data_IF_774119923185
#
_entry.id   IF_774119923185
#
_cell.length_a   1.000
_cell.length_b   1.000
_cell.length_c   1.000
_cell.angle_alpha   90.00
_cell.angle_beta   90.00
_cell.angle_gamma   90.00
#
_symmetry.space_group_name_H-M   'P 1'
#
loop_
_entity.id
_entity.type
_entity.pdbx_description
1 polymer ?
#
# COMPACT_ATOMS: atom_id res chain seq x y z
N UNK A 1 31.79 9.72 3.30
CA UNK A 1 30.97 10.40 2.79
C UNK A 1 29.60 9.45 2.90
N UNK A 2 28.58 10.16 3.24
CA UNK A 2 27.03 9.82 3.58
C UNK A 2 26.76 9.59 1.97
N UNK A 3 26.38 8.03 1.93
CA UNK A 3 25.91 7.56 0.68
C UNK A 3 24.95 8.49 0.20
N UNK A 4 24.64 9.13 -1.26
CA UNK A 4 23.33 9.53 -1.39
C UNK A 4 22.32 8.50 -2.19
N UNK A 5 21.58 8.19 -1.43
CA UNK A 5 20.34 7.29 -2.34
C UNK A 5 19.76 7.59 -3.37
N UNK A 6 19.41 8.73 -3.53
CA UNK A 6 18.58 9.48 -4.80
C UNK A 6 19.48 8.82 -5.94
N UNK A 7 20.67 8.39 -6.29
CA UNK A 7 21.85 8.21 -7.03
C UNK A 7 21.80 7.09 -7.41
N UNK A 8 21.16 6.43 -6.73
CA UNK A 8 20.67 4.42 -7.11
C UNK A 8 19.47 4.25 -8.11
N UNK A 9 18.45 5.77 -8.27
CA UNK A 9 17.22 6.27 -8.73
C UNK A 9 17.65 6.76 -10.26
N UNK A 10 17.97 5.89 -11.54
CA UNK A 10 17.93 6.47 -12.50
C UNK A 10 17.09 7.39 -13.14
N UNK A 11 16.27 7.46 -12.77
CA UNK A 11 14.75 8.58 -13.14
C UNK A 11 15.11 9.95 -12.67
N UNK A 12 15.65 9.52 -11.40
CA UNK A 12 15.49 11.05 -10.07
C UNK A 12 17.27 12.19 -10.78
N UNK A 13 18.12 10.96 -10.98
CA UNK A 13 19.29 11.24 -11.56
C UNK A 13 19.30 11.84 -12.63
N UNK A 14 18.60 11.35 -13.60
CA UNK A 14 18.75 11.81 -14.94
C UNK A 14 17.63 13.48 -14.89
N UNK A 15 16.39 13.43 -13.85
CA UNK A 15 15.42 14.53 -14.69
C UNK A 15 16.08 15.39 -13.10
N UNK A 16 16.18 16.95 -13.14
CA UNK A 16 15.72 18.04 -12.30
C UNK A 16 14.25 18.06 -11.45
N UNK A 17 13.79 16.73 -11.02
CA UNK A 17 12.36 16.79 -10.28
C UNK A 17 12.65 16.77 -9.01
N UNK A 18 11.69 17.01 -7.58
CA UNK A 18 11.52 17.11 -6.37
C UNK A 18 10.28 16.14 -6.74
N UNK A 19 10.38 14.90 -6.42
CA UNK A 19 9.29 13.58 -7.13
C UNK A 19 8.78 13.58 -4.99
N UNK A 20 7.31 13.99 -5.08
CA UNK A 20 7.08 13.77 -3.83
C UNK A 20 5.57 13.29 -4.00
N UNK A 21 6.04 12.10 -4.70
CA UNK A 21 4.30 11.77 -5.22
C UNK A 21 4.52 9.88 -4.88
N UNK A 22 5.48 9.57 -4.15
CA UNK A 22 5.70 8.26 -3.76
C UNK A 22 4.44 7.17 -3.33
N UNK A 23 3.40 7.84 -2.43
CA UNK A 23 2.56 7.26 -1.89
C UNK A 23 1.55 6.48 -3.02
N UNK A 24 1.65 7.49 -4.25
CA UNK A 24 1.25 6.78 -5.38
C UNK A 24 1.78 5.66 -5.74
N UNK A 25 2.92 5.88 -6.15
CA UNK A 25 4.30 4.94 -6.96
C UNK A 25 5.58 5.21 -6.66
N UNK A 26 6.25 4.55 -6.04
CA UNK A 26 7.74 4.77 -5.35
C UNK A 26 8.64 4.60 -6.75
N UNK A 27 9.86 5.56 -6.71
CA UNK A 27 10.77 5.45 -7.85
C UNK A 27 11.48 3.77 -7.79
N UNK A 28 12.20 3.25 -8.99
CA UNK A 28 12.81 2.54 -9.06
C UNK A 28 14.64 2.26 -8.82
N UNK A 29 15.17 1.73 -8.15
CA UNK A 29 16.66 2.08 -8.32
C UNK A 29 16.94 0.61 -9.17
N UNK A 30 17.97 1.09 -9.63
CA UNK A 30 18.88 0.06 -10.57
C UNK A 30 18.96 -1.00 -11.20
N UNK A 31 19.15 -1.60 -9.65
CA UNK A 31 19.26 -3.23 -8.93
C UNK A 31 18.02 -3.54 -9.41
N UNK A 32 16.73 -3.77 -9.15
CA UNK A 32 15.28 -3.80 -10.10
C UNK A 32 15.05 -3.70 -11.41
N UNK A 33 15.77 -2.95 -12.08
CA UNK A 33 15.54 -2.51 -13.61
C UNK A 33 16.46 -3.64 -14.17
N UNK A 34 17.87 -3.91 -13.63
CA UNK A 34 18.57 -4.79 -14.14
C UNK A 34 18.16 -6.31 -13.75
N UNK A 35 17.39 -6.69 -12.72
CA UNK A 35 17.12 -8.11 -12.29
C UNK A 35 16.13 -8.37 -13.42
N UNK A 36 14.49 -7.39 -13.61
CA UNK A 36 13.84 -7.70 -14.27
C UNK A 36 14.55 -7.56 -15.47
N UNK A 37 15.05 -7.00 -16.47
CA UNK A 37 15.53 -6.74 -17.59
C UNK A 37 16.94 -8.29 -17.89
N UNK A 38 17.22 -8.50 -16.84
CA UNK A 38 17.81 -9.78 -16.96
C UNK A 38 17.04 -11.19 -17.25
N UNK A 39 16.24 -11.29 -16.39
CA UNK A 39 15.13 -12.05 -16.55
C UNK A 39 14.41 -12.61 -17.79
N UNK A 40 14.67 -11.51 -18.42
CA UNK A 40 14.08 -11.99 -20.17
C UNK A 40 15.01 -12.21 -21.04
N UNK A 41 16.52 -12.05 -20.36
CA UNK A 41 17.57 -11.78 -21.26
C UNK A 41 17.69 -13.30 -21.16
N UNK A 42 17.86 -13.87 -19.75
CA UNK A 42 18.78 -14.88 -19.35
C UNK A 42 17.79 -16.31 -19.14
N UNK A 43 16.80 -15.99 -18.52
CA UNK A 43 15.57 -17.19 -18.31
C UNK A 43 13.98 -17.18 -18.63
N UNK A 44 13.95 -16.12 -19.39
CA UNK A 44 12.73 -15.93 -20.41
C UNK A 44 12.06 -17.42 -20.78
N UNK A 45 10.92 -17.81 -19.80
CA UNK A 45 10.33 -19.50 -20.21
C UNK A 45 9.17 -19.37 -19.63
N UNK A 46 8.16 -20.05 -19.63
CA UNK A 46 7.13 -20.51 -18.69
C UNK A 46 7.29 -21.60 -17.60
N UNK A 47 7.33 -20.92 -16.85
CA UNK A 47 7.74 -21.30 -15.48
C UNK A 47 6.28 -22.57 -15.06
N UNK A 48 7.13 -23.50 -13.82
CA UNK A 48 5.73 -24.75 -13.36
C UNK A 48 5.85 -25.28 -14.09
N UNK A 49 5.95 -25.47 -15.48
CA UNK A 49 5.29 -27.25 -16.01
C UNK A 49 6.75 -27.49 -17.44
N UNK A 50 7.50 -27.03 -17.01
CA UNK A 50 8.21 -27.12 -18.58
C UNK A 50 10.02 -28.29 -17.91
N UNK A 51 10.41 -28.84 -18.04
CA UNK A 51 11.73 -29.67 -17.78
C UNK A 51 12.50 -29.47 -18.42
N UNK A 52 12.62 -28.80 -18.94
CA UNK A 52 13.68 -28.21 -19.41
C UNK A 52 15.12 -27.07 -19.00
N UNK A 53 16.22 -26.83 -18.83
CA UNK A 53 16.74 -25.78 -18.31
C UNK A 53 15.96 -24.57 -17.90
N UNK A 54 16.00 -23.88 -18.96
CA UNK A 54 15.21 -22.66 -18.81
C UNK A 54 14.08 -22.51 -18.40
N UNK A 55 12.92 -23.20 -17.90
CA UNK A 55 11.59 -23.08 -17.59
C UNK A 55 11.97 -23.69 -15.89
N UNK A 56 12.98 -24.64 -15.45
CA UNK A 56 13.52 -24.58 -14.28
C UNK A 56 14.26 -23.75 -13.95
N UNK A 57 14.75 -22.63 -14.74
CA UNK A 57 15.30 -21.40 -14.21
C UNK A 57 14.28 -20.32 -13.73
N UNK A 58 13.55 -19.79 -14.79
CA UNK A 58 12.26 -19.26 -14.44
C UNK A 58 11.15 -19.48 -13.16
N UNK A 59 10.90 -21.04 -13.07
CA UNK A 59 10.64 -21.42 -11.91
C UNK A 59 11.48 -21.34 -10.37
N UNK A 60 12.49 -21.38 -10.45
CA UNK A 60 13.36 -20.87 -9.10
C UNK A 60 13.71 -19.74 -9.44
N UNK A 61 13.48 -19.14 -10.05
CA UNK A 61 13.59 -17.60 -9.51
C UNK A 61 12.13 -17.17 -9.19
N UNK A 62 11.14 -17.47 -9.84
CA UNK A 62 9.45 -17.14 -9.02
C UNK A 62 9.27 -17.53 -7.66
N UNK A 63 9.68 -18.89 -7.54
CA UNK A 63 9.75 -19.17 -6.13
C UNK A 63 10.82 -18.81 -5.30
N UNK A 64 11.87 -18.34 -5.25
CA UNK A 64 12.99 -17.35 -4.68
C UNK A 64 12.03 -16.30 -4.99
N UNK A 65 11.49 -15.32 -5.29
CA UNK A 65 10.74 -13.92 -5.13
C UNK A 65 9.60 -14.80 -4.18
N UNK A 66 9.26 -15.33 -4.28
CA UNK A 66 8.07 -16.04 -3.11
C UNK A 66 8.50 -15.94 -2.04
N UNK A 67 9.88 -16.67 -1.70
CA UNK A 67 10.27 -16.74 -0.49
C UNK A 67 11.19 -15.50 0.54
N UNK A 68 11.38 -14.92 -0.09
CA UNK A 68 11.85 -13.86 -0.19
C UNK A 68 10.58 -12.82 0.43
N UNK A 69 9.11 -12.80 0.20
CA UNK A 69 8.69 -11.73 0.52
C UNK A 69 7.97 -12.52 1.59
N UNK A 70 8.08 -13.95 1.62
CA UNK A 70 7.43 -14.74 2.69
C UNK A 70 8.67 -14.35 3.98
N UNK A 71 9.88 -14.34 3.71
CA UNK A 71 10.78 -13.97 4.41
C UNK A 71 10.64 -12.60 5.54
N UNK A 72 10.50 -11.30 4.24
CA UNK A 72 10.21 -10.30 4.65
C UNK A 72 8.78 -9.75 5.34
N UNK A 73 8.25 -10.12 5.23
CA UNK A 73 6.73 -10.31 5.97
C UNK A 73 6.70 -10.88 7.30
N UNK A 74 7.54 -12.15 7.54
CA UNK A 74 7.64 -12.94 8.95
C UNK A 74 6.45 -13.96 8.61
N UNK A 75 5.94 -14.19 7.65
CA UNK A 75 5.11 -15.53 7.09
C UNK A 75 5.84 -16.59 7.45
N UNK A 76 4.83 -17.34 8.04
CA UNK A 76 5.55 -19.34 8.46
C UNK A 76 6.09 -19.93 7.05
N UNK A 77 5.01 -19.41 5.90
CA UNK A 77 5.31 -20.14 4.72
C UNK A 77 5.09 -19.96 3.67
N UNK A 78 5.61 -20.33 2.88
CA UNK A 78 5.58 -20.07 1.54
C UNK A 78 4.10 -19.85 0.71
N UNK A 79 3.24 -21.08 1.49
CA UNK A 79 2.29 -21.61 1.23
C UNK A 79 1.24 -20.12 1.22
N UNK A 80 1.59 -19.60 2.01
CA UNK A 80 0.74 -18.25 2.47
C UNK A 80 1.39 -17.11 1.35
N UNK A 81 1.90 -17.16 0.67
CA UNK A 81 1.81 -16.21 -0.20
C UNK A 81 1.45 -15.95 -1.66
N UNK A 82 0.45 -15.14 -2.01
CA UNK A 82 0.25 -15.19 -3.16
C UNK A 82 0.98 -14.14 -3.81
N UNK A 83 1.06 -14.53 -5.19
CA UNK A 83 1.04 -13.66 -6.16
C UNK A 83 -0.03 -12.91 -7.07
N UNK A 84 -0.36 -11.22 -7.26
CA UNK A 84 -1.70 -10.97 -7.39
C UNK A 84 -1.08 -9.72 -8.32
N UNK A 85 -1.58 -8.72 -9.46
CA UNK A 85 -1.42 -7.94 -10.42
C UNK A 85 -1.13 -6.38 -9.12
N UNK A 86 -1.90 -6.59 -7.87
CA UNK A 86 -1.51 -5.60 -7.04
C UNK A 86 -2.44 -5.72 -6.04
N UNK A 87 -2.82 -4.45 -4.68
CA UNK A 87 -2.93 -4.50 -3.52
C UNK A 87 -4.59 -4.93 -3.80
N UNK A 88 -5.17 -4.23 -4.79
CA UNK A 88 -6.56 -4.15 -5.48
C UNK A 88 -6.59 -5.44 -6.16
N UNK A 89 -6.63 -5.72 -6.14
CA UNK A 89 -6.51 -7.72 -7.11
C UNK A 89 -6.51 -8.21 -5.94
N UNK A 90 -5.79 -8.13 -5.21
CA UNK A 90 -5.14 -9.21 -3.71
C UNK A 90 -6.69 -8.84 -2.41
N UNK A 91 -7.39 -7.80 -2.70
CA UNK A 91 -8.15 -7.30 -1.65
C UNK A 91 -9.62 -7.74 -2.21
N UNK A 92 -9.62 -7.83 -3.37
CA UNK A 92 -10.92 -8.56 -4.22
C UNK A 92 -10.72 -9.82 -4.46
N UNK A 93 -9.48 -10.22 -4.42
CA UNK A 93 -9.76 -12.00 -4.56
C UNK A 93 -9.96 -12.54 -2.63
N UNK A 94 -9.85 -11.90 -2.01
CA UNK A 94 -10.25 -12.13 -0.07
C UNK A 94 -12.02 -11.46 -0.25
N UNK A 95 -12.08 -10.76 -1.07
CA UNK A 95 -13.39 -10.28 -0.63
C UNK A 95 -14.74 -11.49 -1.18
N UNK A 96 -14.12 -11.77 -2.68
CA UNK A 96 -14.99 -12.77 -3.72
C UNK A 96 -14.45 -14.11 -3.05
N UNK A 97 -13.66 -14.51 -2.87
CA UNK A 97 -12.98 -16.10 -2.47
C UNK A 97 -13.77 -16.40 -0.61
N UNK A 98 -13.60 -15.37 0.25
CA UNK A 98 -13.78 -15.57 1.15
C UNK A 98 -14.92 -15.08 1.84
N UNK A 99 -14.66 -13.42 1.56
CA UNK A 99 -15.74 -12.46 1.79
C UNK A 99 -17.74 -13.25 1.35
N UNK A 100 -17.50 -14.13 0.13
CA UNK A 100 -18.95 -14.18 -0.45
C UNK A 100 -19.14 -15.74 -0.08
N UNK A 101 -18.12 -16.35 0.90
CA UNK A 101 -18.20 -17.71 1.48
C UNK A 101 -18.56 -17.43 2.60
N UNK A 102 -18.21 -16.60 3.48
CA UNK A 102 -18.42 -16.91 5.30
C UNK A 102 -19.11 -15.45 5.39
N UNK A 103 -19.67 -14.55 4.71
CA UNK A 103 -20.48 -13.36 5.17
C UNK A 103 -22.11 -13.89 4.81
N UNK A 104 -23.05 -13.72 5.35
CA UNK A 104 -24.31 -13.84 5.06
C UNK A 104 -25.29 -13.02 5.78
N UNK A 105 -26.00 -12.82 5.12
CA UNK A 105 -27.44 -11.55 5.37
C UNK A 105 -27.49 -11.39 7.29
N UNK A 106 -27.38 -10.17 7.29
CA UNK A 106 -27.44 -9.64 9.09
C UNK A 106 -25.71 -9.97 9.37
N UNK A 107 -24.79 -10.37 8.58
CA UNK A 107 -23.74 -10.34 9.04
C UNK A 107 -23.28 -8.69 9.03
N UNK A 108 -21.64 -8.74 9.47
CA UNK A 108 -21.67 -7.06 9.86
C UNK A 108 -19.87 -7.08 9.34
N UNK A 109 -19.58 -6.40 8.60
CA UNK A 109 -18.35 -6.02 8.09
C UNK A 109 -17.97 -4.73 8.51
N UNK A 110 -16.84 -4.51 8.91
CA UNK A 110 -16.38 -3.10 9.78
C UNK A 110 -14.82 -3.08 9.11
N UNK A 111 -14.84 -1.58 7.78
CA UNK A 111 -13.64 -1.22 7.94
C UNK A 111 -13.49 0.28 8.55
N UNK A 112 -12.29 1.10 8.28
CA UNK A 112 -11.75 2.10 8.57
C UNK A 112 -12.82 3.18 7.77
N UNK A 113 -12.65 4.48 8.13
CA UNK A 113 -13.08 5.08 7.49
C UNK A 113 -11.88 5.86 6.77
N UNK A 114 -10.47 5.25 7.16
CA UNK A 114 -9.16 5.99 6.17
C UNK A 114 -8.97 5.26 5.11
N UNK A 115 -9.63 3.75 4.80
CA UNK A 115 -9.70 2.98 3.50
C UNK A 115 -9.56 3.80 2.27
N UNK A 116 -8.18 3.19 1.29
CA UNK A 116 -8.21 3.44 0.32
C UNK A 116 -9.78 2.69 -0.41
N UNK A 117 -10.03 3.31 -1.50
CA UNK A 117 -10.85 2.69 -2.49
C UNK A 117 -10.95 1.03 -2.22
N UNK A 118 -9.68 0.75 -2.78
CA UNK A 118 -8.88 -0.56 -2.88
C UNK A 118 -9.85 -1.70 -1.62
N UNK A 119 -9.63 -1.21 -0.15
CA UNK A 119 -10.04 -1.89 0.57
C UNK A 119 -11.33 -1.09 1.47
N UNK A 120 -12.36 -0.51 0.45
CA UNK A 120 -13.45 -0.31 0.96
C UNK A 120 -14.72 -1.03 0.04
N UNK A 121 -14.43 -0.81 -1.36
CA UNK A 121 -15.51 -0.92 -2.55
C UNK A 121 -15.70 -2.65 -2.96
N UNK A 122 -14.62 -3.38 -2.27
CA UNK A 122 -15.01 -4.75 -2.12
C UNK A 122 -15.57 -5.51 -1.03
N UNK A 123 -15.85 -4.71 0.05
CA UNK A 123 -16.28 -5.07 0.90
C UNK A 123 -18.16 -4.65 0.94
N UNK A 124 -17.93 -3.35 0.42
CA UNK A 124 -19.58 -2.93 -0.34
C UNK A 124 -20.44 -3.95 -1.34
N UNK A 125 -19.59 -4.28 -1.64
CA UNK A 125 -19.89 -5.79 -2.86
C UNK A 125 -20.35 -6.70 -2.38
N UNK A 126 -19.29 -7.33 -1.38
CA UNK A 126 -19.84 -8.19 -0.51
C UNK A 126 -20.75 -7.91 0.19
N UNK A 127 -21.35 -6.83 0.88
CA UNK A 127 -22.32 -6.89 1.98
C UNK A 127 -23.78 -6.41 0.96
N UNK A 128 -23.59 -5.89 -0.32
CA UNK A 128 -24.65 -5.70 -0.76
C UNK A 128 -25.09 -6.92 -1.73
N UNK A 129 -24.46 -7.86 -2.05
CA UNK A 129 -24.31 -9.43 -2.89
C UNK A 129 -25.13 -10.60 -1.58
N UNK A 130 -24.16 -10.16 -0.03
CA UNK A 130 -24.92 -11.46 1.01
C UNK A 130 -25.86 -10.72 1.79
N UNK A 131 -26.12 -9.23 1.55
CA UNK A 131 -27.34 -8.96 2.73
C UNK A 131 -26.72 -8.58 4.36
N UNK A 132 -25.62 -8.39 4.56
CA UNK A 132 -24.58 -7.52 5.15
C UNK A 132 -24.95 -6.67 5.74
N UNK A 133 -24.10 -5.80 6.92
CA UNK A 133 -24.17 -4.59 7.30
C UNK A 133 -22.56 -4.40 6.92
N UNK A 134 -22.21 -2.57 6.25
CA UNK A 134 -20.84 -2.28 6.08
C UNK A 134 -21.32 -1.37 7.54
N UNK A 135 -20.12 -1.54 7.99
CA UNK A 135 -19.99 -0.27 9.70
C UNK A 135 -18.09 0.14 9.28
N UNK A 136 -18.30 1.40 9.89
CA UNK A 136 -17.18 1.94 10.09
C UNK A 136 -16.65 2.24 11.15
N UNK A 137 -15.27 2.65 11.37
CA UNK A 137 -14.76 2.87 12.48
C UNK A 137 -13.88 4.36 12.32
N UNK A 138 -14.99 5.20 12.69
CA UNK A 138 -14.40 6.95 12.90
C UNK A 138 -13.00 6.91 13.18
N UNK A 139 -11.91 7.57 13.00
CA UNK A 139 -10.98 8.70 13.62
C UNK A 139 -11.26 9.96 13.97
N UNK A 140 -10.62 10.49 14.88
CA UNK A 140 -10.27 11.58 15.78
C UNK A 140 -9.58 12.60 14.35
N UNK A 141 -10.04 14.12 14.21
CA UNK A 141 -8.87 14.68 13.48
C UNK A 141 -7.79 14.89 13.32
N UNK A 142 -6.80 13.96 14.28
CA UNK A 142 -5.38 13.61 13.52
C UNK A 142 -5.17 12.45 13.16
N UNK A 143 -6.45 11.15 13.37
CA UNK A 143 -6.26 10.26 12.20
C UNK A 143 -6.21 9.07 13.56
N UNK A 144 -6.21 9.46 14.66
CA UNK A 144 -5.99 8.59 16.11
C UNK A 144 -8.01 7.56 15.70
N UNK A 145 -7.72 6.49 16.12
CA UNK A 145 -8.50 5.27 16.00
C UNK A 145 -8.98 4.86 17.89
N UNK A 146 -9.46 5.29 18.09
CA UNK A 146 -10.36 5.29 19.93
C UNK A 146 -10.33 3.57 19.55
N UNK A 147 -9.57 2.82 20.92
CA UNK A 147 -9.87 1.27 20.76
C UNK A 147 -11.20 1.27 21.14
N UNK A 148 -11.67 1.72 22.41
CA UNK A 148 -12.93 1.65 23.28
C UNK A 148 -14.14 1.96 21.95
N UNK A 149 -14.16 2.76 21.23
CA UNK A 149 -15.11 3.12 20.19
C UNK A 149 -15.00 1.73 19.42
N UNK A 150 -13.94 1.06 19.22
CA UNK A 150 -13.46 0.30 17.94
C UNK A 150 -14.33 -0.77 18.50
N UNK A 151 -13.95 -1.20 19.85
CA UNK A 151 -14.67 -2.86 20.65
C UNK A 151 -16.00 -2.41 21.02
N UNK A 152 -16.54 -1.19 20.80
CA UNK A 152 -18.05 -0.89 20.81
C UNK A 152 -18.82 -1.61 19.62
N UNK A 153 -17.45 -1.18 18.24
CA UNK A 153 -18.55 -1.40 17.46
C UNK A 153 -18.67 -2.78 16.79
N UNK A 154 -17.54 -3.80 17.28
CA UNK A 154 -17.22 -5.15 17.14
C UNK A 154 -18.75 -6.05 17.65
N UNK A 155 -19.02 -6.94 17.37
CA UNK A 155 -20.53 -7.42 17.70
C UNK A 155 -19.74 -8.99 17.05
N UNK A 156 -21.23 -9.67 17.83
CA UNK A 156 -20.87 -11.88 17.61
C UNK A 156 -21.63 -11.87 16.14
N UNK A 157 -21.76 -10.97 15.74
CA UNK A 157 -22.09 -10.62 14.03
C UNK A 157 -20.87 -10.11 13.08
N UNK A 158 -20.20 -9.65 14.18
CA UNK A 158 -18.94 -8.93 13.18
C UNK A 158 -17.76 -10.56 12.56
N UNK A 159 -17.85 -10.32 11.01
CA UNK A 159 -17.14 -11.66 10.43
C UNK A 159 -15.84 -11.05 10.00
N UNK A 160 -15.69 -9.98 9.40
CA UNK A 160 -14.37 -9.13 8.66
C UNK A 160 -14.74 -7.84 9.54
N UNK A 161 -13.07 -7.59 9.82
CA UNK A 161 -12.42 -6.51 10.37
C UNK A 161 -11.35 -6.03 9.45
N UNK A 162 -11.99 -4.43 7.79
CA UNK A 162 -10.61 -4.20 7.25
C UNK A 162 -10.35 -3.31 7.94
N UNK A 163 -8.34 -2.57 8.11
CA UNK A 163 -7.99 -1.88 7.82
C UNK A 163 -6.68 -1.04 7.60
N UNK A 164 -6.83 -0.34 6.62
CA UNK A 164 -5.36 -0.02 6.32
C UNK A 164 -4.31 -0.27 7.31
N UNK A 165 -2.94 0.05 7.29
CA UNK A 165 -1.65 0.35 8.41
C UNK A 165 -1.28 1.22 8.50
N UNK A 166 -1.11 1.85 7.07
CA UNK A 166 -0.74 3.39 7.16
C UNK A 166 -1.74 3.94 6.48
N UNK A 167 -2.42 4.98 6.94
CA UNK A 167 -3.11 6.20 5.76
C UNK A 167 -2.44 6.68 5.09
N UNK A 168 -2.91 6.54 3.54
CA UNK A 168 -2.73 7.11 2.16
C UNK A 168 -2.85 8.49 2.01
N UNK A 169 -3.63 9.45 2.77
CA UNK A 169 -4.22 10.48 3.24
C UNK A 169 -3.41 11.32 4.66
N UNK A 170 -3.40 10.85 6.08
CA UNK A 170 -3.62 11.13 7.38
C UNK A 170 -1.84 10.68 7.15
N UNK A 171 -0.90 9.42 6.92
CA UNK A 171 0.37 9.01 7.19
C UNK A 171 0.31 8.02 8.86
N UNK A 172 -0.80 8.25 9.25
CA UNK A 172 -1.11 7.57 10.45
C UNK A 172 -0.96 6.14 10.43
N UNK A 173 0.09 5.89 11.47
CA UNK A 173 -0.37 4.32 11.07
C UNK A 173 -0.90 3.56 12.49
N UNK A 174 -1.90 2.77 12.41
CA UNK A 174 -2.91 2.41 12.88
C UNK A 174 -2.94 0.79 13.57
N UNK A 175 -3.22 1.04 15.04
CA UNK A 175 -2.81 -0.54 16.05
C UNK A 175 -3.53 -1.21 15.24
N UNK A 176 -2.58 -2.12 14.61
CA UNK A 176 -3.53 -3.37 13.89
C UNK A 176 -3.72 -4.52 14.74
N UNK A 177 -2.48 -4.81 15.85
CA UNK A 177 -2.47 -5.52 16.18
C UNK A 177 -3.67 -6.05 17.59
N UNK A 178 -4.13 -4.13 17.69
CA UNK A 178 -5.07 -4.08 19.06
C UNK A 178 -6.24 -4.38 18.01
N UNK A 179 -6.66 -4.22 17.54
CA UNK A 179 -7.50 -4.54 16.24
C UNK A 179 -7.66 -5.26 16.14
N UNK A 180 -6.58 -6.51 15.51
CA UNK A 180 -6.90 -8.00 15.38
C UNK A 180 -7.24 -8.57 16.34
N UNK A 181 -6.65 -8.21 18.02
CA UNK A 181 -7.17 -9.02 18.67
C UNK A 181 -8.64 -8.79 18.98
N UNK A 182 -9.35 -7.22 18.93
CA UNK A 182 -10.78 -7.16 19.00
C UNK A 182 -11.67 -8.34 18.11
N UNK A 183 -11.28 -8.05 16.93
CA UNK A 183 -11.69 -9.05 16.24
C UNK A 183 -11.70 -10.43 16.34
N UNK A 184 -10.57 -10.91 16.27
CA UNK A 184 -10.72 -12.72 16.80
C UNK A 184 -11.20 -12.75 18.34
N UNK A 185 -11.15 -11.91 19.30
CA UNK A 185 -12.09 -12.08 19.91
C UNK A 185 -13.46 -11.94 20.03
N UNK A 186 -13.71 -11.43 18.89
CA UNK A 186 -15.66 -12.00 18.41
C UNK A 186 -15.65 -13.13 17.18
N UNK A 187 -14.59 -13.62 16.91
CA UNK A 187 -14.42 -14.99 15.69
C UNK A 187 -14.64 -14.02 14.28
N UNK A 188 -14.42 -12.52 14.08
CA UNK A 188 -13.81 -12.05 12.86
C UNK A 188 -12.79 -12.34 12.58
N UNK A 189 -12.53 -12.44 11.15
CA UNK A 189 -11.26 -11.81 10.44
C UNK A 189 -10.44 -10.81 10.66
N UNK A 190 -9.19 -10.55 10.63
CA UNK A 190 -8.53 -9.29 10.27
C UNK A 190 -7.87 -9.05 8.81
N UNK A 191 -8.18 -8.45 8.00
CA UNK A 191 -7.63 -7.85 6.51
C UNK A 191 -7.02 -6.56 6.69
N UNK A 192 -5.96 -6.74 6.29
CA UNK A 192 -4.75 -5.48 6.33
C UNK A 192 -4.28 -5.13 5.59
N UNK A 193 -4.67 -3.87 4.87
CA UNK A 193 -4.32 -3.16 3.91
C UNK A 193 -2.66 -2.62 3.73
N UNK A 194 -1.87 -3.49 3.48
CA UNK A 194 -0.22 -2.93 4.02
C UNK A 194 0.69 -2.11 2.97
N UNK A 195 -0.30 -1.55 1.89
CA UNK A 195 -0.01 -0.65 0.87
C UNK A 195 1.04 -0.01 0.85
N UNK A 196 0.73 1.50 2.08
CA UNK A 196 1.29 2.22 2.43
C UNK A 196 2.61 1.86 3.64
N UNK A 197 2.26 1.04 4.22
CA UNK A 197 3.18 0.47 5.95
C UNK A 197 4.61 0.00 4.96
N UNK A 198 4.59 -1.36 4.42
CA UNK A 198 5.31 -2.34 3.49
C UNK A 198 6.70 -1.64 3.08
N UNK A 199 6.77 -0.25 2.27
CA UNK A 199 7.80 0.79 1.92
C UNK A 199 8.56 1.70 3.27
N UNK A 200 7.65 1.82 4.16
CA UNK A 200 8.26 2.76 5.15
C UNK A 200 8.46 1.95 6.46
N UNK A 201 8.17 0.83 7.02
CA UNK A 201 8.23 0.45 8.01
C UNK A 201 7.94 -1.21 8.25
N UNK A 202 8.98 -1.65 9.14
CA UNK A 202 8.89 -3.38 8.91
C UNK A 202 7.87 -4.05 9.37
N UNK A 203 7.51 -4.75 8.49
CA UNK A 203 6.80 -5.63 8.81
C UNK A 203 6.73 -6.88 9.33
N UNK A 204 5.89 -7.57 10.21
CA UNK A 204 5.42 -8.66 10.73
C UNK A 204 4.42 -9.22 10.72
N UNK A 205 3.55 -10.18 9.66
CA UNK A 205 2.56 -10.47 9.89
C UNK A 205 1.57 -11.46 10.49
N UNK A 206 2.66 -12.12 11.51
CA UNK A 206 2.47 -12.68 13.04
C UNK A 206 2.38 -11.89 13.98
N UNK A 207 3.46 -10.91 13.90
CA UNK A 207 3.33 -9.75 15.35
C UNK A 207 2.22 -9.09 15.07
N UNK A 208 1.44 -8.40 14.06
CA UNK A 208 0.55 -8.09 13.46
C UNK A 208 -0.62 -9.01 13.99
N UNK A 209 -0.80 -10.15 14.03
CA UNK A 209 -1.88 -11.04 13.95
C UNK A 209 -2.96 -11.20 12.71
N UNK A 210 -2.51 -10.24 11.74
CA UNK A 210 -2.80 -10.53 10.60
C UNK A 210 -3.67 -11.97 9.80
N UNK A 211 -4.38 -11.77 9.40
CA UNK A 211 -5.37 -13.14 9.08
C UNK A 211 -5.11 -12.32 7.15
N UNK A 212 -5.33 -11.83 6.90
CA UNK A 212 -4.95 -11.41 5.23
C UNK A 212 -4.19 -10.25 5.53
N UNK A 213 -3.45 -9.76 4.78
CA UNK A 213 -2.05 -8.97 4.39
C UNK A 213 -2.27 -8.58 2.70
N UNK A 214 -1.95 -7.37 2.32
CA UNK A 214 -1.72 -6.91 0.98
C UNK A 214 -0.69 -5.99 1.15
N UNK A 215 0.30 -5.99 -0.38
CA UNK A 215 0.59 -4.75 -0.45
C UNK A 215 1.06 -5.04 -1.95
N UNK A 216 1.72 -4.05 -2.80
CA UNK A 216 1.66 -3.78 -4.70
C UNK A 216 2.97 -3.35 -4.30
N UNK A 217 3.91 -3.90 -5.32
CA UNK A 217 5.23 -4.17 -5.92
C UNK A 217 5.83 -2.72 -6.16
N UNK A 218 4.88 -1.44 -6.67
CA UNK A 218 5.35 -0.55 -7.47
C UNK A 218 5.81 0.45 -6.06
N UNK A 219 4.90 0.03 -4.97
CA UNK A 219 5.14 1.39 -4.11
C UNK A 219 6.74 0.57 -3.08
N UNK A 220 6.86 -0.42 -2.97
CA UNK A 220 8.30 -1.37 -2.07
C UNK A 220 9.01 -1.01 -3.42
N UNK A 221 9.07 0.15 -4.64
CA UNK A 221 9.97 0.14 -5.35
C UNK A 221 10.59 -0.69 -6.14
N UNK A 222 9.37 -2.34 -6.11
CA UNK A 222 9.71 -2.82 -7.41
C UNK A 222 8.54 -2.14 -8.20
N UNK A 223 8.37 -3.50 -9.60
CA UNK A 223 7.59 -3.25 -10.99
C UNK A 223 6.39 -3.23 -10.39
N UNK A 224 5.41 -2.12 -11.81
CA UNK A 224 3.93 -2.08 -11.67
C UNK A 224 3.74 -3.40 -12.06
N UNK A 225 2.04 -3.82 -11.48
CA UNK A 225 1.64 -5.09 -12.54
C UNK A 225 1.96 -6.65 -11.41
N UNK A 226 2.97 -6.59 -10.46
CA UNK A 226 2.99 -7.16 -9.20
C UNK A 226 2.89 -6.81 -7.76
N UNK A 227 1.84 -7.76 -6.77
CA UNK A 227 1.28 -7.49 -5.91
C UNK A 227 1.49 -8.59 -4.82
N UNK A 228 0.90 -8.53 -4.24
CA UNK A 228 1.07 -9.68 -2.69
C UNK A 228 -0.15 -9.63 -1.92
N UNK A 229 -0.18 -10.77 -1.82
CA UNK A 229 -1.46 -11.46 -0.70
C UNK A 229 -0.90 -12.18 0.33
N UNK A 230 -0.44 -11.89 1.36
CA UNK A 230 -0.49 -12.94 2.46
C UNK A 230 -1.42 -13.22 3.17
N UNK A 231 -1.77 -14.67 3.22
CA UNK A 231 -3.53 -15.41 4.13
C UNK A 231 -3.02 -16.48 4.90
N UNK A 232 -3.40 -16.14 6.07
CA UNK A 232 -3.09 -17.98 6.74
C UNK A 232 -3.73 -18.99 5.91
N UNK A 233 -2.40 -20.19 6.29
CA UNK A 233 -2.93 -21.37 5.16
C UNK A 233 -3.94 -21.69 5.10
N UNK A 234 -4.50 -22.31 6.56
CA UNK A 234 -5.91 -22.59 7.10
C UNK A 234 -6.80 -21.94 5.97
N UNK A 235 -6.75 -20.31 5.94
CA UNK A 235 -8.13 -19.50 5.86
C UNK A 235 -7.85 -19.55 3.88
N UNK A 236 -6.79 -19.78 3.44
CA UNK A 236 -6.68 -20.07 2.10
C UNK A 236 -6.65 -21.29 1.55
N UNK A 237 -6.80 -22.05 2.57
CA UNK A 237 -7.07 -23.86 2.03
C UNK A 237 -8.52 -23.83 1.92
N UNK A 238 -9.62 -23.61 2.92
CA UNK A 238 -10.78 -23.39 2.70
C UNK A 238 -11.43 -22.75 1.61
N UNK A 239 -11.03 -21.60 1.38
CA UNK A 239 -11.67 -20.39 0.43
C UNK A 239 -11.55 -20.84 -1.09
N UNK A 240 -12.70 -20.65 -2.18
CA UNK A 240 -12.95 -21.54 -2.99
C UNK A 240 -11.47 -20.24 -4.16
N UNK A 241 -11.40 -20.66 -4.99
CA UNK A 241 -9.99 -20.27 -6.27
C UNK A 241 -11.16 -18.39 -6.63
N UNK A 242 -10.01 -17.69 -6.89
CA UNK A 242 -10.87 -16.53 -7.20
C UNK A 242 -10.69 -16.76 -8.90
N UNK A 243 -9.65 -16.67 -10.05
CA UNK A 243 -10.17 -17.13 -11.00
C UNK A 243 -9.76 -18.51 -11.54
N UNK A 244 -10.54 -19.04 -12.35
CA UNK A 244 -10.67 -20.66 -13.02
C UNK A 244 -9.57 -20.20 -14.29
N UNK A 245 -8.67 -21.52 -14.47
CA UNK A 245 -7.84 -21.82 -15.91
C UNK A 245 -6.55 -22.23 -15.62
N UNK A 246 -5.92 -22.07 -16.27
CA UNK A 246 -4.41 -23.21 -16.19
C UNK A 246 -4.01 -23.17 -15.11
N UNK A 247 -2.59 -23.56 -14.68
CA UNK A 247 -2.00 -24.09 -14.00
C UNK A 247 -2.32 -24.27 -12.20
N UNK A 248 -3.74 -23.67 -11.75
CA UNK A 248 -4.30 -23.79 -10.44
C UNK A 248 -5.14 -25.01 -10.24
N UNK A 249 -4.79 -26.01 -11.17
CA UNK A 249 -5.83 -26.95 -10.78
C UNK A 249 -4.60 -28.07 -11.31
N UNK A 250 -5.27 -29.37 -10.57
CA UNK A 250 -4.08 -30.56 -10.60
C UNK A 250 -5.05 -31.19 -11.49
N UNK A 251 -6.27 -32.03 -11.45
CA UNK A 251 -6.70 -32.57 -12.92
C UNK A 251 -8.40 -31.62 -13.19
N UNK A 252 -8.55 -31.90 -14.40
CA UNK A 252 -10.06 -31.53 -15.00
C UNK A 252 -10.27 -32.27 -15.83
N UNK A 253 -12.47 -32.70 -15.44
CA UNK A 253 -12.43 -33.90 -16.14
C UNK A 253 -14.01 -32.59 -17.04
N UNK A 254 -14.38 -33.50 -17.74
CA UNK A 254 -16.03 -32.80 -18.54
C UNK A 254 -16.46 -31.70 -17.46
N UNK A 255 -17.21 -32.22 -16.33
CA UNK A 255 -17.98 -31.90 -15.40
C UNK A 255 -17.25 -31.34 -13.90
N UNK A 256 -15.92 -31.97 -13.93
CA UNK A 256 -15.34 -31.25 -12.80
C UNK A 256 -13.99 -31.04 -12.99
N UNK A 257 -13.08 -29.89 -11.51
CA UNK A 257 -12.05 -30.18 -11.54
C UNK A 257 -12.05 -30.44 -10.00
N UNK A 258 -9.89 -30.89 -10.03
CA UNK A 258 -9.66 -30.67 -8.88
C UNK A 258 -8.18 -29.49 -8.82
N UNK A 259 -8.67 -28.82 -7.72
CA UNK A 259 -7.65 -27.65 -7.86
C UNK A 259 -6.52 -27.72 -7.12
N UNK A 260 -5.33 -27.20 -7.43
CA UNK A 260 -3.71 -27.23 -6.99
C UNK A 260 -3.79 -26.88 -5.56
N UNK A 261 -2.53 -27.21 -5.23
CA UNK A 261 -2.90 -27.04 -3.77
C UNK A 261 -1.88 -25.23 -3.84
N UNK A 262 -2.15 -25.01 -2.51
CA UNK A 262 -1.00 -23.52 -2.00
C UNK A 262 -0.14 -23.24 -3.08
N UNK A 263 0.78 -22.52 -3.30
CA UNK A 263 -0.13 -21.22 -3.54
C UNK A 263 -1.01 -21.37 -5.27
N UNK A 264 -0.75 -21.79 -5.69
CA UNK A 264 -1.06 -22.38 -7.28
C UNK A 264 -2.50 -22.01 -7.47
N UNK A 265 -3.10 -22.60 -6.54
CA UNK A 265 -4.60 -22.81 -6.37
C UNK A 265 -5.24 -21.41 -6.63
N UNK A 266 -4.82 -20.19 -6.75
CA UNK A 266 -4.83 -18.99 -6.47
C UNK A 266 -3.99 -18.47 -7.40
N UNK A 267 -3.33 -18.49 -8.38
CA UNK A 267 -2.53 -18.15 -9.40
C UNK A 267 -2.75 -18.51 -10.62
N UNK A 268 -4.00 -18.61 -11.12
CA UNK A 268 -4.31 -19.16 -12.32
C UNK A 268 -4.02 -18.39 -13.82
N UNK A 269 -3.64 -19.16 -14.90
CA UNK A 269 -2.90 -18.77 -15.55
C UNK A 269 -1.24 -18.84 -15.93
N UNK A 270 -0.65 -18.37 -16.98
CA UNK A 270 1.13 -18.00 -17.01
C UNK A 270 0.93 -16.77 -15.95
N UNK A 271 1.84 -17.00 -15.10
CA UNK A 271 2.11 -16.34 -13.65
C UNK A 271 3.31 -15.29 -14.40
N UNK A 272 3.22 -13.79 -13.56
CA UNK A 272 4.39 -13.25 -14.12
C UNK A 272 5.30 -13.03 -13.31
N UNK A 273 6.45 -14.28 -14.13
CA UNK A 273 7.81 -14.37 -13.30
C UNK A 273 8.63 -13.15 -13.73
N UNK A 274 8.73 -12.74 -14.54
CA UNK A 274 9.60 -11.50 -15.04
C UNK A 274 9.37 -10.50 -13.88
N UNK A 275 8.03 -9.67 -13.61
CA UNK A 275 7.82 -8.48 -12.20
C UNK A 275 7.55 -9.19 -11.11
N UNK A 276 7.76 -10.66 -10.75
CA UNK A 276 8.38 -11.48 -9.26
C UNK A 276 9.46 -11.28 -9.33
N UNK A 277 10.18 -11.34 -9.93
CA UNK A 277 11.69 -10.81 -9.45
C UNK A 277 12.36 -9.31 -9.26
N UNK A 278 11.59 -8.27 -9.84
CA UNK A 278 11.68 -7.03 -8.80
C UNK A 278 11.26 -7.21 -7.62
N UNK A 279 10.14 -7.47 -6.93
CA UNK A 279 9.71 -7.05 -5.15
C UNK A 279 10.82 -8.20 -4.59
N UNK A 280 11.59 -9.30 -5.09
CA UNK A 280 12.93 -10.20 -4.76
C UNK A 280 13.90 -8.53 -4.76
N UNK A 281 14.50 -8.37 -5.50
CA UNK A 281 15.46 -6.84 -5.82
C UNK A 281 15.31 -6.32 -5.27
N UNK A 282 14.20 -5.67 -5.13
CA UNK A 282 13.39 -4.47 -4.16
C UNK A 282 13.61 -4.86 -2.91
N UNK A 283 13.65 -5.90 -1.91
CA UNK A 283 13.21 -6.48 -0.73
C UNK A 283 14.69 -6.17 -0.29
N UNK A 284 15.57 -7.11 -1.16
CA UNK A 284 16.94 -7.12 -1.29
C UNK A 284 17.66 -5.84 -0.65
N UNK A 285 17.31 -4.53 -1.43
CA UNK A 285 17.96 -3.21 -1.80
C UNK A 285 17.56 -2.54 -0.57
N UNK A 286 16.24 -2.90 0.19
CA UNK A 286 15.60 -2.16 1.13
C UNK A 286 16.31 -2.90 2.20
N UNK A 287 16.51 -4.26 2.40
CA UNK A 287 17.25 -5.47 3.62
C UNK A 287 18.90 -4.54 3.64
N UNK A 288 19.11 -3.96 2.61
CA UNK A 288 20.71 -3.61 2.37
C UNK A 288 20.85 -2.37 3.06
N UNK A 289 20.06 -1.43 3.10
CA UNK A 289 19.75 0.38 3.96
C UNK A 289 19.29 -0.18 5.53
N UNK A 290 18.15 -1.16 5.13
CA UNK A 290 17.76 -1.40 6.61
C UNK A 290 16.70 -0.20 6.79
N UNK A 291 15.42 -1.05 7.50
CA UNK A 291 14.51 0.35 7.77
C UNK A 291 14.86 1.67 8.62
N UNK A 292 15.53 1.55 10.01
CA UNK A 292 15.74 2.06 10.51
C UNK A 292 17.09 3.32 10.06
N UNK A 293 17.84 3.36 9.17
CA UNK A 293 17.95 4.06 8.08
C UNK A 293 16.68 4.68 7.34
N UNK A 294 16.18 4.32 7.00
CA UNK A 294 15.31 4.29 5.98
C UNK A 294 14.04 5.61 6.70
N UNK A 295 13.76 5.45 8.15
CA UNK A 295 12.98 5.96 8.73
C UNK A 295 13.44 7.03 9.02
N UNK A 296 15.17 6.98 9.62
CA UNK A 296 15.87 8.38 10.31
C UNK A 296 15.81 9.28 9.05
N UNK A 297 15.99 9.15 7.51
CA UNK A 297 15.48 10.06 6.99
C UNK A 297 14.50 10.59 6.62
N UNK A 298 13.34 9.86 6.23
CA UNK A 298 11.83 9.71 6.06
C UNK A 298 11.37 10.88 7.43
N UNK A 299 11.54 10.47 8.71
CA UNK A 299 11.32 11.28 9.55
C UNK A 299 11.59 12.43 9.78
N UNK A 300 13.41 12.80 9.54
CA UNK A 300 13.93 14.28 9.06
C UNK A 300 13.12 15.13 8.10
N UNK A 301 13.33 14.37 6.91
CA UNK A 301 12.59 15.29 5.91
C UNK A 301 11.17 15.54 5.96
N UNK A 302 10.29 14.64 6.85
CA UNK A 302 9.03 15.20 7.22
C UNK A 302 8.38 16.14 8.48
N UNK A 303 9.24 15.95 9.18
CA UNK A 303 10.18 17.20 9.77
C UNK A 303 9.92 17.85 9.50
N UNK A 304 10.83 18.22 8.80
CA UNK A 304 11.71 19.68 8.05
C UNK A 304 10.25 20.07 7.01
N UNK A 305 9.78 19.18 6.44
CA UNK A 305 8.30 19.60 6.01
C UNK A 305 7.28 20.33 6.60
N UNK A 306 7.52 20.16 7.29
CA UNK A 306 5.76 20.08 8.82
C UNK A 306 5.93 21.26 9.20
N UNK A 307 7.55 20.95 9.50
CA UNK A 307 7.63 22.52 10.12
C UNK A 307 7.87 23.83 9.23
N UNK A 308 8.15 23.61 8.03
CA UNK A 308 8.26 24.84 6.78
C UNK A 308 6.74 24.99 6.87
N UNK A 309 6.14 23.90 6.28
CA UNK A 309 4.64 24.37 6.24
C UNK A 309 4.14 24.94 7.09
N UNK A 310 4.27 25.50 8.37
CA UNK A 310 3.49 25.79 9.54
C UNK A 310 4.03 27.41 9.48
N UNK A 311 5.16 27.63 8.92
CA UNK A 311 5.69 29.27 8.51
C UNK A 311 4.77 29.99 7.59
N UNK A 312 4.34 28.81 7.02
CA UNK A 312 3.84 29.62 5.54
C UNK A 312 1.90 29.96 5.84
N UNK A 313 1.70 30.93 6.30
CA UNK A 313 0.33 31.45 6.30
C UNK A 313 -0.74 30.88 5.24
N UNK A 314 -1.87 30.53 5.93
CA UNK A 314 -2.93 29.91 5.05
C UNK A 314 -2.42 28.21 4.42
N UNK A 315 -1.75 27.80 4.97
CA UNK A 315 -1.51 26.57 4.79
C UNK A 315 -1.86 25.67 6.30
N UNK A 316 -2.79 24.40 5.26
CA UNK A 316 -3.26 23.73 6.68
C UNK A 316 -3.13 22.16 6.43
N UNK A 317 -2.24 21.62 7.35
CA UNK A 317 -1.94 20.19 7.08
C UNK A 317 -2.78 19.56 7.75
N UNK A 318 -3.50 18.28 6.88
CA UNK A 318 -4.67 17.39 7.81
C UNK A 318 -3.76 16.17 8.65
N UNK A 319 -4.64 15.91 9.60
CA UNK A 319 -4.33 14.90 10.46
C UNK A 319 -3.22 15.01 11.45
N UNK A 320 -2.26 14.44 12.31
CA UNK A 320 -1.82 15.01 13.53
C UNK A 320 -0.95 16.63 13.40
N UNK A 321 -0.69 16.79 14.39
CA UNK A 321 0.59 17.88 14.36
C UNK A 321 1.59 17.62 14.33
N UNK A 322 1.73 16.23 15.06
CA UNK A 322 3.18 16.11 15.06
C UNK A 322 3.82 15.20 14.08
N UNK A 323 4.58 15.61 13.53
CA UNK A 323 5.88 15.33 12.50
C UNK A 323 6.11 13.37 12.77
N UNK A 324 6.37 13.12 13.84
CA UNK A 324 6.89 11.69 14.13
C UNK A 324 5.47 10.66 14.26
N UNK A 325 4.15 11.67 13.60
CA UNK A 325 3.15 10.44 13.11
C UNK A 325 2.95 10.69 12.34
N UNK A 326 3.57 11.03 11.28
CA UNK A 326 3.39 10.90 9.77
C UNK A 326 4.34 9.77 9.40
N UNK A 327 3.95 9.27 8.30
CA UNK A 327 4.81 7.71 7.80
C UNK A 327 5.24 8.81 5.94
N UNK A 328 5.45 9.77 6.45
CA UNK A 328 6.74 10.15 5.02
C UNK A 328 5.51 11.25 3.84
N UNK A 329 4.05 11.11 4.84
CA UNK A 329 2.93 11.89 3.80
C UNK A 329 2.49 12.84 4.92
N UNK A 330 2.19 13.58 3.48
CA UNK A 330 1.63 15.19 4.30
C UNK A 330 0.86 15.50 3.47
N UNK A 331 -0.81 15.36 3.88
CA UNK A 331 -2.07 16.15 2.73
C UNK A 331 -1.69 18.18 3.13
N UNK A 332 -2.39 18.39 2.48
CA UNK A 332 -2.80 19.69 3.16
C UNK A 332 -3.52 20.47 1.89
N UNK A 333 -4.01 21.64 2.54
CA UNK A 333 -4.75 23.15 2.03
C UNK A 333 -4.27 24.27 1.84
N UNK A 334 -4.79 24.90 0.99
CA UNK A 334 -4.29 26.47 1.26
C UNK A 334 -5.32 27.02 0.83
N UNK A 335 -5.92 28.69 1.65
CA UNK A 335 -6.97 29.18 1.83
C UNK A 335 -7.16 29.91 0.57
N UNK A 336 -8.22 29.54 -0.06
CA UNK A 336 -8.67 29.79 -1.18
C UNK A 336 -8.11 29.46 -2.51
N UNK A 337 -7.07 28.41 -2.74
CA UNK A 337 -6.28 28.06 -3.49
C UNK A 337 -7.16 26.18 -3.89
N UNK A 338 -7.08 25.92 -5.27
CA UNK A 338 -7.76 24.47 -5.39
C UNK A 338 -6.49 23.30 -5.33
N UNK A 339 -6.74 22.55 -4.76
CA UNK A 339 -5.90 22.00 -5.00
C UNK A 339 -5.21 21.40 -6.44
N UNK A 340 -5.92 21.53 -6.89
CA UNK A 340 -5.44 21.07 -8.92
C UNK A 340 -4.41 22.26 -9.05
N UNK A 341 -4.91 23.65 -9.07
CA UNK A 341 -4.21 24.35 -9.00
C UNK A 341 -2.52 24.29 -8.35
N UNK A 342 -2.85 24.11 -6.80
CA UNK A 342 -1.30 24.08 -6.33
C UNK A 342 -0.94 23.22 -6.33
N UNK A 343 -0.99 21.77 -7.42
CA UNK A 343 -0.24 20.76 -7.89
C UNK A 343 0.38 21.16 -9.46
N UNK A 344 -0.48 21.90 -9.66
CA UNK A 344 -0.20 22.67 -11.42
C UNK A 344 0.90 23.56 -11.35
N UNK A 345 0.99 24.56 -10.21
CA UNK A 345 2.26 25.57 -9.97
C UNK A 345 3.01 24.98 -9.37
N UNK A 346 3.01 23.49 -8.76
CA UNK A 346 3.94 23.30 -8.30
C UNK A 346 5.14 22.11 -9.25
N UNK A 347 4.03 21.78 -10.32
CA UNK A 347 4.54 20.80 -11.24
C UNK A 347 5.67 21.91 -12.34
N UNK A 348 5.03 23.26 -12.37
CA UNK A 348 5.70 24.36 -13.08
C UNK A 348 7.05 24.32 -12.64
N UNK A 349 7.01 24.55 -11.11
CA UNK A 349 8.44 24.58 -10.60
C UNK A 349 9.27 23.20 -10.40
N UNK A 350 8.72 22.16 -10.81
CA UNK A 350 9.49 21.45 -11.06
C UNK A 350 9.69 19.99 -10.08
N UNK A 351 7.62 20.11 -9.31
CA UNK A 351 7.58 19.62 -7.84
C UNK A 351 6.73 19.25 -8.77
N UNK A 352 6.71 17.38 -8.15
CA UNK A 352 5.63 16.61 -8.57
C UNK A 352 4.90 15.76 -7.11
N UNK A 353 3.95 16.54 -6.84
CA UNK A 353 2.56 15.97 -5.61
C UNK A 353 1.67 15.54 -6.06
N UNK A 354 0.23 15.32 -5.68
CA UNK A 354 -0.63 14.49 -5.98
C UNK A 354 -1.95 15.67 -5.31
N UNK A 355 -2.58 15.91 -6.24
CA UNK A 355 -4.28 16.41 -5.44
C UNK A 355 -5.31 15.53 -5.96
N UNK A 356 -6.36 15.90 -5.10
CA UNK A 356 -7.72 15.28 -4.95
C UNK A 356 -7.95 14.57 -3.86
N UNK A 357 -8.81 13.77 -4.13
CA UNK A 357 -9.52 12.81 -2.86
C UNK A 357 -8.41 11.45 -2.61
N UNK A 358 -7.85 11.40 -3.20
CA UNK A 358 -6.29 10.62 -2.63
C UNK A 358 -6.61 8.74 -3.14
N UNK A 359 -7.84 8.46 -4.12
CA UNK A 359 -8.83 7.13 -3.72
C UNK A 359 -9.13 6.84 -2.06
N UNK A 360 -9.65 7.97 -1.43
CA UNK A 360 -9.97 7.89 0.06
C UNK A 360 -11.27 9.04 0.53
N UNK A 361 -12.48 9.16 -0.81
CA UNK A 361 -13.20 10.15 -0.58
C UNK A 361 -14.58 9.88 0.88
N UNK A 362 -14.55 8.35 1.59
CA UNK A 362 -15.45 8.99 3.00
C UNK A 362 -14.32 9.50 3.65
N UNK A 363 -13.12 9.41 3.46
CA UNK A 363 -12.15 10.29 4.98
C UNK A 363 -12.33 11.81 4.51
N UNK A 364 -12.41 12.11 3.09
CA UNK A 364 -12.24 13.25 2.54
C UNK A 364 -13.78 13.90 3.40
N UNK A 365 -14.96 13.60 2.78
CA UNK A 365 -16.27 13.84 3.27
C UNK A 365 -16.15 13.84 4.60
N UNK A 366 -15.40 13.29 5.40
CA UNK A 366 -16.14 13.10 7.01
C UNK A 366 -15.09 14.10 7.58
N UNK A 367 -13.94 14.76 7.32
CA UNK A 367 -12.76 15.87 7.42
C UNK A 367 -13.54 17.26 7.07
N UNK A 368 -14.63 16.95 5.89
CA UNK A 368 -15.17 17.94 5.58
C UNK A 368 -13.88 19.31 4.50
N UNK A 369 -13.22 17.97 4.08
CA UNK A 369 -12.48 18.59 3.14
C UNK A 369 -12.80 17.77 1.68
N UNK A 370 -13.42 18.12 0.43
CA UNK A 370 -13.52 17.53 -0.02
C UNK A 370 -12.43 16.87 -1.24
N UNK A 371 -11.33 18.17 -1.38
CA UNK A 371 -10.17 17.85 -2.17
C UNK A 371 -9.26 18.80 -1.33
N UNK A 372 -7.62 17.73 -1.09
CA UNK A 372 -6.37 18.37 -0.88
C UNK A 372 -5.22 18.13 -1.84
N UNK A 373 -4.31 18.95 -1.10
CA UNK A 373 -2.76 18.39 -1.93
C UNK A 373 -2.14 17.48 -0.88
N UNK A 374 -1.47 16.54 -1.63
CA UNK A 374 -0.54 15.38 -0.68
C UNK A 374 0.60 15.51 -1.15
N UNK A 375 1.67 15.79 -0.55
CA UNK A 375 3.16 15.40 -0.82
C UNK A 375 3.63 14.32 -0.14
N UNK A 376 4.28 12.80 -0.87
CA UNK A 376 4.85 11.98 -0.23
C UNK A 376 5.82 11.27 -0.30
N UNK A 377 6.87 11.27 0.69
CA UNK A 377 8.80 11.39 0.81
C UNK A 377 9.00 10.40 0.62
N UNK A 378 9.70 9.83 0.58
CA UNK A 378 10.19 8.27 0.42
C UNK A 378 12.07 8.79 0.95
N UNK A 379 13.03 7.85 1.71
CA UNK A 379 14.50 7.72 2.05
C UNK A 379 14.91 8.58 1.25
N UNK A 380 15.19 7.97 -0.42
CA UNK A 380 15.70 8.78 -1.55
C UNK A 380 15.46 10.10 -1.99
N UNK A 381 14.24 10.98 -1.10
CA UNK A 381 14.48 12.46 -1.26
C UNK A 381 15.72 13.06 -0.43
N UNK A 382 15.41 14.16 -0.88
CA UNK A 382 16.41 15.55 -0.41
C UNK A 382 15.85 16.20 0.37
N UNK A 383 16.82 16.72 1.26
CA UNK A 383 15.99 18.58 1.73
C UNK A 383 16.35 19.50 0.71
N UNK A 384 17.09 18.89 -0.11
CA UNK A 384 16.49 20.36 -1.18
C UNK A 384 15.21 20.04 -2.37
N UNK A 385 14.62 19.00 -2.21
CA UNK A 385 13.16 18.74 -2.72
C UNK A 385 12.33 19.26 -2.22
N UNK A 386 12.32 19.00 -0.31
CA UNK A 386 11.72 19.56 0.52
C UNK A 386 11.65 21.57 0.02
N UNK A 387 12.51 22.08 0.69
CA UNK A 387 12.72 23.17 0.19
C UNK A 387 12.43 23.74 -1.04
N UNK A 388 12.72 23.10 -2.09
CA UNK A 388 12.01 23.20 -3.41
C UNK A 388 10.35 23.27 -3.31
N UNK A 389 9.90 22.44 -2.70
CA UNK A 389 8.17 22.30 -2.33
C UNK A 389 7.79 23.31 -1.37
N UNK A 390 8.70 23.64 -0.63
CA UNK A 390 8.48 25.25 0.45
C UNK A 390 8.42 26.36 -0.07
N UNK A 391 9.43 26.48 -0.67
CA UNK A 391 9.46 27.49 -1.42
C UNK A 391 8.46 28.32 -2.50
N UNK A 392 7.52 26.91 -2.92
CA UNK A 392 6.84 26.57 -4.27
C UNK A 392 5.61 27.24 -3.70
N UNK A 393 5.24 26.56 -2.61
CA UNK A 393 4.02 26.80 -2.04
C UNK A 393 3.86 28.24 -1.29
N UNK A 394 5.12 28.69 -0.68
CA UNK A 394 5.25 30.08 -0.04
C UNK A 394 4.76 31.07 -1.28
N UNK A 395 4.47 30.81 -2.56
CA UNK A 395 4.51 31.90 -3.38
C UNK A 395 3.08 31.98 -3.99
N UNK A 396 2.52 30.57 -3.73
CA UNK A 396 0.89 30.46 -4.45
C UNK A 396 0.18 31.14 -4.35
N UNK A 397 -0.09 31.60 -3.34
CA UNK A 397 -1.39 32.98 -3.32
C UNK A 397 -1.05 33.82 -3.82
N UNK A 398 0.65 34.63 -3.75
CA UNK A 398 1.04 35.82 -4.51
C UNK A 398 0.80 35.32 -6.35
N UNK A 399 1.27 34.14 -6.78
CA UNK A 399 0.69 33.47 -8.08
C UNK A 399 -0.52 33.61 -8.87
N UNK A 400 -1.31 33.24 -7.28
CA UNK A 400 -2.58 33.43 -7.72
C UNK A 400 -3.34 34.67 -7.84
N UNK A 401 -2.86 35.70 -7.65
CA UNK A 401 -3.25 37.29 -7.28
C UNK A 401 -4.04 37.55 -5.98
N UNK A 402 -3.66 36.67 -4.81
CA UNK A 402 -4.35 37.06 -3.73
C UNK A 402 -3.38 38.02 -2.70
N UNK A 403 -2.37 38.50 -3.43
CA UNK A 403 -1.68 39.31 -2.37
C UNK A 403 -0.89 38.74 -2.25
N UNK A 404 0.77 39.44 -1.42
CA UNK A 404 1.55 38.90 -0.57
C UNK A 404 0.84 38.43 0.24
N UNK A 405 1.39 36.94 1.09
CA UNK A 405 1.50 36.34 1.84
C UNK A 405 2.43 37.07 3.16
N UNK A 406 1.25 37.98 4.18
CA UNK A 406 2.15 38.03 5.23
C UNK A 406 2.93 37.09 5.94
N UNK A 407 4.12 36.68 6.06
CA UNK A 407 4.81 36.01 6.99
C UNK A 407 4.46 36.28 8.57
N UNK A 408 4.34 35.22 9.48
CA UNK A 408 3.74 35.85 10.85
C UNK A 408 5.46 35.91 11.34
#
# INVERSE_FOLDING_TARGET
MTHIYRDDFPLLKSQNIAYLDNAATAQRPQCVLDAVTEFYRTENANPLRGLYPLSIAATESYESAREAVRAFLGAKSSREIIFTRNSTESLNLVAYSYGLSHVKEGDEVLVSIMEHHSNLLPWQMVCRRTGAVLKFMECEPDGTLDLNKVESLITDKTKIVACTHVSNVLGRVNPIREIAALAHKAGAVMVVDGAQSTPHIPVDVQALDADFFVFSGHKIYGPMGIGVLYGREELLSEMPPFLTGGEMIESVTRDSAVFAELPQKFEAGTVNAADAVGPHAAIDYVKSIGFDEMHRQEAALTRRAMEGIRKIPCVHVLGSENPEEHCGIITFTVDGVHPHDISEILADDGVAIRAGHHCAQPLHAYLGRPSTARASLAFYNTEADVDRMLDSISTLRERMGYGKQKLL
#
